data_IF_866569416891
#
_entry.id   IF_866569416891
#
_cell.length_a   1.000
_cell.length_b   1.000
_cell.length_c   1.000
_cell.angle_alpha   90.00
_cell.angle_beta   90.00
_cell.angle_gamma   90.00
#
_symmetry.space_group_name_H-M   'P 1'
#
loop_
_entity.id
_entity.type
_entity.pdbx_description
1 polymer ?
#
# COMPACT_ATOMS: atom_id res chain seq x y z
N UNK A 1 -16.26 -9.10 11.06
CA UNK A 1 -17.56 -8.68 11.40
C UNK A 1 -18.04 -7.41 11.93
N UNK A 2 -18.63 -6.16 11.66
CA UNK A 2 -18.60 -4.84 11.81
C UNK A 2 -19.06 -4.74 13.39
N UNK A 3 -18.19 -3.98 13.84
CA UNK A 3 -18.83 -3.49 15.64
C UNK A 3 -19.66 -2.67 16.25
N UNK A 4 -20.24 -1.91 15.40
CA UNK A 4 -21.36 -1.06 15.00
C UNK A 4 -22.02 -1.16 13.77
N UNK A 5 -23.49 -0.55 13.93
CA UNK A 5 -24.24 -0.42 12.42
C UNK A 5 -23.82 1.08 11.65
N UNK A 6 -23.56 0.30 10.60
CA UNK A 6 -23.14 1.48 9.60
C UNK A 6 -24.01 1.80 7.87
N UNK A 7 -25.06 2.82 8.20
CA UNK A 7 -25.52 3.15 7.34
C UNK A 7 -25.64 3.10 5.63
N UNK A 8 -24.44 2.86 5.46
CA UNK A 8 -23.47 3.43 4.29
C UNK A 8 -23.44 1.55 3.90
N UNK A 9 -23.51 0.77 4.43
CA UNK A 9 -23.30 -0.71 3.87
C UNK A 9 -24.29 -1.41 4.23
N UNK A 10 -24.59 -2.51 3.16
CA UNK A 10 -25.95 -3.11 3.50
C UNK A 10 -25.72 -4.75 3.91
N UNK A 11 -24.58 -5.11 4.86
CA UNK A 11 -24.38 -5.88 5.25
C UNK A 11 -23.38 -5.87 6.34
N UNK A 12 -23.54 -6.94 7.50
CA UNK A 12 -22.61 -6.55 8.74
C UNK A 12 -21.30 -7.11 8.84
N UNK A 13 -20.88 -8.44 7.92
CA UNK A 13 -19.80 -8.93 7.39
C UNK A 13 -18.68 -8.09 6.82
N UNK A 14 -17.83 -8.16 7.54
CA UNK A 14 -16.87 -7.46 6.37
C UNK A 14 -15.34 -8.24 5.56
N UNK A 15 -15.07 -9.87 6.71
CA UNK A 15 -14.88 -10.58 5.85
C UNK A 15 -15.49 -12.06 5.99
N UNK A 16 -15.28 -13.03 5.25
CA UNK A 16 -16.07 -13.84 5.43
C UNK A 16 -15.35 -15.06 4.00
N UNK A 17 -14.39 -15.80 4.03
CA UNK A 17 -13.31 -16.14 2.65
C UNK A 17 -12.95 -17.38 3.60
N UNK A 18 -13.32 -18.31 2.63
CA UNK A 18 -12.11 -19.43 2.53
C UNK A 18 -11.27 -19.30 1.19
N UNK A 19 -10.16 -19.49 1.80
CA UNK A 19 -9.13 -19.60 0.59
C UNK A 19 -8.44 -20.70 0.69
N UNK A 20 -7.87 -21.41 -0.51
CA UNK A 20 -6.58 -21.96 -0.87
C UNK A 20 -5.66 -21.57 -1.80
N UNK A 21 -4.29 -21.71 -1.29
CA UNK A 21 -3.24 -21.09 -2.17
C UNK A 21 -2.11 -22.53 -2.34
N UNK A 22 -2.54 -22.19 -3.58
CA UNK A 22 -0.99 -23.05 -4.45
C UNK A 22 0.49 -21.94 -4.68
N UNK A 23 1.36 -22.89 -4.12
CA UNK A 23 2.81 -22.70 -4.74
C UNK A 23 3.45 -22.99 -4.91
N UNK A 24 3.88 -23.47 -6.15
CA UNK A 24 4.87 -23.91 -6.95
C UNK A 24 6.34 -22.84 -7.33
N UNK A 25 7.43 -23.60 -7.11
CA UNK A 25 8.83 -23.17 -7.54
C UNK A 25 9.48 -24.38 -8.05
N UNK A 26 9.85 -24.01 -9.19
CA UNK A 26 10.55 -25.26 -10.31
C UNK A 26 12.07 -24.50 -10.84
N UNK A 27 12.96 -24.82 -10.37
CA UNK A 27 14.20 -24.67 -10.67
C UNK A 27 14.30 -25.27 -12.21
N UNK A 28 14.89 -24.67 -13.48
CA UNK A 28 14.94 -24.62 -14.72
C UNK A 28 16.71 -24.96 -14.68
N UNK A 29 17.18 -25.15 -16.02
CA UNK A 29 18.75 -25.14 -16.30
C UNK A 29 19.13 -23.55 -16.43
N UNK A 30 20.59 -23.68 -16.53
CA UNK A 30 21.34 -22.47 -16.62
C UNK A 30 20.75 -21.34 -15.47
N UNK A 31 20.28 -21.84 -14.28
CA UNK A 31 20.08 -21.19 -13.21
C UNK A 31 18.45 -20.48 -12.94
N UNK A 32 18.10 -21.06 -13.92
CA UNK A 32 16.28 -20.29 -14.45
C UNK A 32 15.47 -20.65 -13.55
N UNK A 33 14.26 -19.95 -13.07
CA UNK A 33 13.47 -20.18 -12.34
C UNK A 33 12.22 -19.98 -12.24
N UNK A 34 11.00 -21.04 -12.49
CA UNK A 34 9.70 -20.42 -12.54
C UNK A 34 8.76 -20.81 -11.11
N UNK A 35 8.25 -19.59 -11.08
CA UNK A 35 7.37 -19.31 -9.63
C UNK A 35 5.99 -19.14 -9.88
N UNK A 36 5.19 -19.71 -9.57
CA UNK A 36 3.43 -19.83 -9.56
C UNK A 36 2.72 -19.34 -8.16
N UNK A 37 2.46 -18.86 -8.06
CA UNK A 37 1.43 -18.36 -6.74
C UNK A 37 -0.12 -17.74 -6.89
N UNK A 38 -1.12 -18.23 -6.56
CA UNK A 38 -2.62 -18.51 -6.61
C UNK A 38 -3.16 -18.88 -5.56
N UNK A 39 -4.33 -17.96 -5.44
CA UNK A 39 -5.31 -18.02 -4.34
C UNK A 39 -6.61 -18.52 -5.03
N UNK A 40 -7.44 -20.12 -4.55
CA UNK A 40 -8.70 -19.96 -5.19
C UNK A 40 -9.57 -19.36 -3.63
N UNK A 41 -10.53 -18.45 -4.19
CA UNK A 41 -11.08 -17.55 -3.16
C UNK A 41 -12.93 -18.05 -2.97
N UNK A 42 -13.39 -18.87 -2.27
CA UNK A 42 -14.87 -18.84 -2.11
C UNK A 42 -15.06 -17.66 -0.71
N UNK A 43 -15.72 -16.76 -1.52
CA UNK A 43 -16.26 -15.22 -0.63
C UNK A 43 -17.69 -15.02 -0.29
N UNK A 44 -17.87 -15.35 0.93
CA UNK A 44 -19.74 -15.86 1.55
C UNK A 44 -20.21 -13.97 1.50
N UNK A 45 -19.28 -12.79 1.57
CA UNK A 45 -19.49 -11.53 1.76
C UNK A 45 -20.09 -10.90 0.23
N UNK A 46 -19.42 -10.96 -0.53
CA UNK A 46 -19.43 -11.03 -2.09
C UNK A 46 -20.31 -11.72 -2.68
N UNK A 47 -20.60 -13.33 -1.96
CA UNK A 47 -21.21 -14.54 -2.51
C UNK A 47 -20.70 -15.18 -3.88
N UNK A 48 -19.61 -14.92 -4.25
CA UNK A 48 -18.82 -15.46 -5.19
C UNK A 48 -17.62 -16.36 -5.23
N UNK A 49 -17.23 -17.28 -6.43
CA UNK A 49 -16.13 -17.91 -5.96
C UNK A 49 -14.95 -16.63 -6.99
N UNK A 50 -13.72 -16.79 -6.93
CA UNK A 50 -12.62 -16.59 -7.46
C UNK A 50 -11.03 -16.95 -7.52
N UNK A 51 -10.36 -16.65 -8.28
CA UNK A 51 -9.08 -17.12 -8.80
C UNK A 51 -8.40 -15.65 -8.86
N UNK A 52 -7.37 -15.62 -7.55
CA UNK A 52 -6.17 -14.60 -7.81
C UNK A 52 -4.84 -15.15 -8.08
N UNK A 53 -4.89 -15.15 -9.41
CA UNK A 53 -3.11 -14.88 -10.16
C UNK A 53 -2.42 -14.06 -8.94
N UNK A 54 -1.76 -13.99 -7.93
CA UNK A 54 -0.61 -13.60 -7.38
C UNK A 54 0.31 -13.20 -8.00
N UNK A 55 1.10 -14.45 -8.23
CA UNK A 55 2.79 -14.12 -8.77
C UNK A 55 2.61 -15.45 -10.14
N UNK A 56 3.17 -15.04 -10.67
CA UNK A 56 3.64 -15.95 -11.95
C UNK A 56 4.42 -15.44 -13.09
N UNK A 57 5.80 -15.69 -12.70
CA UNK A 57 7.62 -15.45 -13.40
C UNK A 57 8.22 -16.00 -13.25
N UNK A 58 9.16 -15.71 -14.75
CA UNK A 58 10.22 -16.34 -14.64
C UNK A 58 11.83 -15.39 -14.59
N UNK A 59 12.55 -16.24 -13.75
CA UNK A 59 13.60 -15.66 -13.26
C UNK A 59 14.57 -16.33 -14.19
N UNK A 60 15.09 -15.51 -14.99
CA UNK A 60 17.06 -15.74 -15.16
C UNK A 60 18.17 -15.24 -15.38
N UNK A 61 19.25 -15.98 -15.30
CA UNK A 61 20.15 -15.18 -14.60
C UNK A 61 21.43 -15.35 -16.42
N UNK A 62 21.20 -14.52 -17.40
CA UNK A 62 21.86 -14.57 -18.49
C UNK A 62 23.38 -14.49 -18.14
N UNK A 63 23.88 -13.63 -17.31
CA UNK A 63 25.42 -13.38 -17.34
C UNK A 63 25.48 -13.01 -15.26
N UNK A 64 26.39 -13.14 -15.13
CA UNK A 64 27.05 -13.12 -13.51
C UNK A 64 26.42 -11.65 -12.83
N UNK A 65 26.50 -10.46 -13.66
CA UNK A 65 26.16 -9.57 -13.18
C UNK A 65 24.47 -8.91 -13.78
N UNK A 66 23.84 -9.62 -14.14
CA UNK A 66 22.55 -9.70 -14.77
C UNK A 66 21.30 -10.77 -14.55
N UNK A 67 20.32 -10.08 -13.75
CA UNK A 67 19.34 -10.98 -13.29
C UNK A 67 17.96 -10.45 -14.26
N UNK A 68 17.30 -11.00 -14.50
CA UNK A 68 16.02 -10.44 -14.94
C UNK A 68 14.97 -11.47 -14.90
N UNK A 69 13.38 -10.76 -14.55
CA UNK A 69 12.23 -11.49 -13.58
C UNK A 69 11.54 -10.70 -14.77
N UNK A 70 10.23 -11.70 -15.39
CA UNK A 70 9.66 -11.47 -16.64
C UNK A 70 8.06 -12.24 -15.82
N UNK A 71 7.09 -11.38 -15.61
CA UNK A 71 5.81 -11.70 -15.55
C UNK A 71 5.10 -11.37 -14.36
N UNK A 72 4.03 -11.86 -13.79
CA UNK A 72 3.50 -11.22 -12.41
C UNK A 72 4.13 -11.61 -11.14
N UNK A 73 4.15 -10.42 -10.53
CA UNK A 73 5.03 -10.13 -9.85
C UNK A 73 5.39 -8.88 -9.01
N UNK A 74 5.45 -9.00 -7.58
CA UNK A 74 5.49 -8.39 -6.09
C UNK A 74 6.47 -7.35 -6.31
N UNK A 75 6.44 -6.24 -6.57
CA UNK A 75 7.60 -5.63 -6.71
C UNK A 75 6.80 -4.50 -5.47
N UNK A 76 8.67 -4.05 -4.58
CA UNK A 76 8.28 -3.59 -3.68
C UNK A 76 9.81 -2.67 -2.92
N UNK A 77 9.61 -1.21 -2.86
CA UNK A 77 10.77 -0.20 -2.38
C UNK A 77 10.49 0.01 -1.49
N UNK A 78 11.31 1.24 -0.87
CA UNK A 78 11.47 1.87 0.11
C UNK A 78 11.91 1.57 1.84
N UNK A 79 11.56 2.10 2.55
CA UNK A 79 12.18 1.53 3.81
C UNK A 79 11.14 2.11 5.05
N UNK A 80 9.83 2.17 4.20
CA UNK A 80 8.87 2.11 5.09
C UNK A 80 8.11 1.40 5.66
N UNK A 81 7.23 0.97 6.55
CA UNK A 81 6.57 -0.18 6.99
C UNK A 81 4.99 -0.50 6.14
N UNK A 82 4.29 0.30 6.74
CA UNK A 82 3.07 1.26 6.16
C UNK A 82 2.39 2.56 5.83
N UNK A 83 2.99 3.05 5.20
CA UNK A 83 3.85 4.20 4.82
C UNK A 83 4.32 3.99 3.38
N UNK A 84 4.33 4.73 2.36
CA UNK A 84 4.78 4.38 1.20
C UNK A 84 5.09 5.46 0.22
N UNK A 85 6.35 6.10 0.07
CA UNK A 85 7.04 7.00 0.02
C UNK A 85 7.34 6.81 -1.92
N UNK A 86 8.73 5.76 -1.64
CA UNK A 86 9.55 5.43 -2.52
C UNK A 86 8.63 3.57 -3.41
N UNK A 87 7.82 2.95 -2.60
CA UNK A 87 7.23 1.98 -2.97
C UNK A 87 5.40 2.33 -3.39
N UNK A 88 6.06 2.90 -4.97
CA UNK A 88 4.48 3.16 -5.89
C UNK A 88 3.58 1.90 -6.60
N UNK A 89 4.19 0.89 -5.94
CA UNK A 89 3.79 -0.25 -7.03
C UNK A 89 2.38 -0.46 -5.94
N UNK A 90 1.03 -1.16 -6.73
CA UNK A 90 -0.06 -1.48 -6.59
C UNK A 90 -0.35 -2.08 -5.06
N UNK A 91 -1.08 -1.61 -4.19
CA UNK A 91 -1.30 -2.42 -2.63
C UNK A 91 -2.81 -2.41 -2.84
N UNK A 92 -3.44 -3.54 -2.07
CA UNK A 92 -4.63 -3.87 -1.72
C UNK A 92 -4.71 -3.37 -0.10
N UNK A 93 -5.39 -2.35 0.15
CA UNK A 93 -6.12 -1.37 1.37
C UNK A 93 -6.98 -1.57 1.68
N UNK A 94 -8.36 -2.39 1.41
CA UNK A 94 -9.39 -3.01 1.65
C UNK A 94 -8.57 -4.10 1.68
N UNK A 95 -7.33 -5.32 1.80
CA UNK A 95 -6.67 -6.39 2.79
C UNK A 95 -6.70 -5.80 3.96
N UNK A 96 -5.73 -4.90 4.14
CA UNK A 96 -5.22 -4.20 5.45
C UNK A 96 -6.58 -3.71 6.15
N UNK A 97 -7.66 -3.19 5.77
CA UNK A 97 -8.29 -2.43 6.32
C UNK A 97 -9.64 -3.93 6.57
N UNK A 98 -9.67 -4.72 6.29
CA UNK A 98 -11.09 -5.57 6.46
C UNK A 98 -10.37 -6.85 7.49
N UNK A 99 -8.90 -7.05 7.56
CA UNK A 99 -8.08 -7.41 8.66
C UNK A 99 -7.57 -9.03 8.32
N UNK A 100 -7.28 -9.37 6.48
CA UNK A 100 -6.36 -9.98 5.82
C UNK A 100 -5.27 -10.17 6.09
N UNK A 101 -4.66 -10.96 5.80
CA UNK A 101 -3.25 -11.47 6.56
C UNK A 101 -1.95 -10.29 5.28
N UNK A 102 -1.06 -9.63 6.43
CA UNK A 102 -0.69 -8.09 5.75
C UNK A 102 0.24 -8.69 4.50
N UNK A 103 0.46 -10.08 4.14
CA UNK A 103 0.57 -10.65 2.55
C UNK A 103 0.16 -9.89 1.51
N UNK A 104 -1.19 -10.30 1.88
CA UNK A 104 -2.33 -9.57 1.05
C UNK A 104 -2.50 -7.95 0.81
N UNK A 105 -1.52 -7.24 1.25
CA UNK A 105 -1.16 -5.97 1.36
C UNK A 105 -0.31 -5.12 -0.36
N UNK A 106 0.12 -5.86 -0.90
CA UNK A 106 0.79 -5.85 -1.44
C UNK A 106 0.50 -6.88 -2.89
N UNK A 107 0.15 -6.12 -4.14
CA UNK A 107 -0.70 -6.92 -5.17
C UNK A 107 0.47 -6.97 -6.12
N UNK A 108 0.32 -7.86 -7.05
CA UNK A 108 1.44 -8.09 -8.23
C UNK A 108 1.03 -6.91 -9.41
N UNK A 109 2.08 -7.16 -10.04
CA UNK A 109 2.25 -6.12 -11.54
C UNK A 109 2.87 -7.39 -12.45
N UNK A 110 2.28 -7.13 -13.70
CA UNK A 110 2.84 -7.23 -15.01
C UNK A 110 4.10 -6.78 -15.55
N UNK A 111 4.94 -7.46 -14.87
CA UNK A 111 6.24 -6.61 -15.23
C UNK A 111 7.62 -7.23 -15.46
N UNK A 112 8.50 -6.29 -16.41
CA UNK A 112 10.21 -6.57 -16.87
C UNK A 112 10.86 -6.20 -15.40
N UNK A 113 11.45 -6.70 -15.08
CA UNK A 113 12.58 -6.49 -14.06
C UNK A 113 13.95 -6.70 -14.31
N UNK A 114 14.63 -5.60 -14.35
CA UNK A 114 16.28 -6.07 -14.72
C UNK A 114 16.92 -5.51 -14.03
N UNK A 115 17.39 -6.37 -12.91
CA UNK A 115 18.57 -6.32 -12.08
C UNK A 115 19.66 -5.98 -12.40
N UNK A 116 20.67 -5.17 -12.03
CA UNK A 116 22.22 -5.47 -13.20
C UNK A 116 23.20 -4.76 -11.67
N UNK A 117 24.35 -5.81 -11.60
CA UNK A 117 25.26 -5.68 -10.79
C UNK A 117 26.95 -5.51 -11.11
N UNK A 118 26.98 -3.87 -11.72
CA UNK A 118 28.29 -3.35 -12.63
C UNK A 118 29.60 -3.32 -11.89
N UNK A 119 29.19 -3.11 -10.33
CA UNK A 119 30.04 -2.84 -9.33
C UNK A 119 29.87 -2.53 -7.84
N UNK A 120 30.54 -1.04 -7.70
CA UNK A 120 29.79 -0.91 -6.59
C UNK A 120 28.56 -0.26 -5.95
N UNK A 121 27.98 -0.14 -7.05
CA UNK A 121 26.17 -0.22 -7.15
C UNK A 121 26.04 -1.43 -7.40
N UNK A 122 24.25 -1.67 -7.19
CA UNK A 122 23.49 -2.37 -8.32
C UNK A 122 22.53 -1.42 -8.15
N UNK A 123 21.53 -1.84 -9.43
CA UNK A 123 20.77 -0.87 -10.20
C UNK A 123 19.10 -1.94 -10.27
N UNK A 124 17.96 -1.69 -10.21
CA UNK A 124 17.06 -2.64 -10.55
C UNK A 124 16.28 -1.08 -11.36
N UNK A 125 15.94 -2.09 -12.67
CA UNK A 125 14.99 -0.95 -13.99
C UNK A 125 13.67 -2.18 -13.93
N UNK A 126 12.90 -1.76 -14.11
CA UNK A 126 11.29 -2.07 -14.04
C UNK A 126 10.30 -0.88 -15.09
N UNK A 127 10.21 -2.62 -15.85
CA UNK A 127 8.87 -1.45 -17.20
C UNK A 127 7.55 -2.31 -16.77
N UNK A 128 6.67 -2.30 -16.45
CA UNK A 128 5.12 -2.44 -16.48
C UNK A 128 4.02 -1.82 -17.53
N UNK A 129 3.81 -2.67 -18.56
CA UNK A 129 3.42 -2.15 -20.00
C UNK A 129 1.61 -2.45 -19.42
N UNK A 130 1.45 -3.28 -18.26
CA UNK A 130 0.00 -2.92 -17.78
C UNK A 130 -0.42 -2.21 -16.59
N UNK A 131 -1.15 -0.98 -16.75
CA UNK A 131 -1.64 -0.53 -15.26
C UNK A 131 -1.97 -1.09 -14.82
N UNK A 132 -1.80 -1.36 -13.03
CA UNK A 132 -2.51 -2.18 -11.88
C UNK A 132 -2.78 -1.20 -11.15
N UNK A 133 -4.61 -0.50 -10.79
CA UNK A 133 -4.20 0.28 -9.29
C UNK A 133 -4.41 -0.57 -7.88
N UNK A 134 -4.03 0.19 -7.29
CA UNK A 134 -4.61 -0.19 -5.98
C UNK A 134 -5.62 -0.17 -5.61
N UNK A 135 -6.22 -1.39 -4.65
CA UNK A 135 -7.49 -1.64 -4.23
C UNK A 135 -7.99 -0.72 -2.86
N UNK A 136 -9.07 -0.06 -3.18
CA UNK A 136 -9.20 1.17 -2.17
C UNK A 136 -10.58 0.79 -1.57
N UNK A 137 -11.76 1.20 -0.58
CA UNK A 137 -12.94 1.07 -0.28
C UNK A 137 -14.08 1.78 -1.37
N UNK A 138 -14.40 0.61 -2.07
CA UNK A 138 -15.38 1.11 -3.09
C UNK A 138 -16.79 0.59 -2.79
N UNK A 139 -17.36 0.36 -1.56
CA UNK A 139 -18.81 0.44 -0.84
C UNK A 139 -19.29 -1.19 -0.64
N UNK A 140 -18.28 -1.86 -1.25
CA UNK A 140 -18.23 -3.57 -1.45
C UNK A 140 -18.53 -3.98 0.08
N UNK A 141 -17.34 -3.21 0.77
CA UNK A 141 -16.77 -4.07 2.03
C UNK A 141 -16.76 -2.91 3.25
N UNK A 142 -16.47 -1.86 2.51
CA UNK A 142 -15.93 -0.95 3.72
C UNK A 142 -16.85 0.63 3.08
N UNK A 143 -17.02 1.11 3.81
CA UNK A 143 -17.53 3.08 3.45
C UNK A 143 -16.65 3.54 2.42
N UNK A 144 -16.89 4.45 1.45
CA UNK A 144 -15.89 5.36 0.89
C UNK A 144 -16.66 6.79 0.45
N UNK A 145 -15.78 7.92 0.95
CA UNK A 145 -16.29 9.15 0.66
C UNK A 145 -16.35 9.46 -1.19
N UNK A 146 -17.89 9.86 -1.21
CA UNK A 146 -17.88 10.04 -3.05
C UNK A 146 -17.63 11.57 -2.96
N UNK A 147 -16.87 11.75 -3.88
CA UNK A 147 -16.57 13.23 -4.02
C UNK A 147 -17.39 14.07 -5.03
N UNK A 148 -18.11 13.87 -5.95
CA UNK A 148 -19.34 13.86 -6.49
C UNK A 148 -20.24 14.67 -5.72
N UNK A 149 -20.51 13.87 -4.77
CA UNK A 149 -21.93 13.75 -4.03
C UNK A 149 -21.49 14.70 -2.54
N UNK A 150 -20.22 14.69 -2.29
CA UNK A 150 -19.55 15.46 -1.08
C UNK A 150 -20.00 14.78 0.51
N UNK A 151 -20.09 13.82 0.22
CA UNK A 151 -20.55 12.70 1.99
C UNK A 151 -19.73 10.86 1.20
N UNK A 152 -20.41 10.49 2.67
CA UNK A 152 -20.13 8.43 2.45
C UNK A 152 -21.24 8.16 1.45
N UNK A 153 -20.96 7.34 0.38
CA UNK A 153 -21.72 7.16 -0.55
C UNK A 153 -22.84 6.14 0.15
N UNK A 154 -23.61 5.75 -0.16
CA UNK A 154 -25.14 5.16 0.74
C UNK A 154 -24.76 3.35 0.04
N UNK A 155 -25.52 2.63 0.36
CA UNK A 155 -25.30 1.59 -0.18
C UNK A 155 -25.90 1.04 -1.57
N UNK A 156 -25.11 -0.09 -2.27
CA UNK A 156 -25.11 0.32 -3.60
C UNK A 156 -24.61 1.46 -4.59
N UNK A 157 -23.75 2.34 -4.11
CA UNK A 157 -23.56 3.64 -4.81
C UNK A 157 -22.35 2.97 -5.23
N UNK A 158 -21.60 3.39 -6.38
CA UNK A 158 -20.88 2.61 -6.81
C UNK A 158 -19.97 3.72 -7.16
N UNK A 159 -18.03 4.04 -7.46
CA UNK A 159 -17.35 5.14 -8.09
C UNK A 159 -16.92 4.47 -9.90
N UNK A 160 -17.18 5.31 -10.61
CA UNK A 160 -17.05 5.48 -11.47
C UNK A 160 -15.43 5.32 -11.85
N UNK A 161 -14.57 4.67 -12.48
CA UNK A 161 -13.12 4.97 -12.45
C UNK A 161 -12.46 4.14 -13.57
N UNK A 162 -11.43 5.66 -14.65
CA UNK A 162 -11.22 5.21 -15.72
C UNK A 162 -10.03 4.96 -15.94
N UNK A 163 -9.12 3.51 -15.94
CA UNK A 163 -8.31 3.39 -15.86
C UNK A 163 -7.07 4.17 -17.16
N UNK A 164 -5.70 4.35 -17.49
CA UNK A 164 -5.01 4.39 -18.15
C UNK A 164 -5.14 3.10 -19.25
N UNK A 165 -5.46 3.18 -20.96
CA UNK A 165 -5.51 2.30 -21.40
C UNK A 165 -4.68 1.45 -21.90
N UNK A 166 -4.05 0.40 -22.09
CA UNK A 166 -3.19 -0.74 -22.10
C UNK A 166 -2.61 -0.19 -23.66
N UNK A 167 -1.64 0.85 -23.67
CA UNK A 167 -0.92 0.92 -24.67
C UNK A 167 0.69 1.24 -24.48
N UNK A 168 1.36 1.51 -25.32
CA UNK A 168 3.03 1.12 -25.19
C UNK A 168 3.09 2.86 -24.67
N UNK A 169 2.47 3.77 -25.09
CA UNK A 169 2.70 4.90 -24.73
C UNK A 169 2.48 4.92 -22.82
N UNK A 170 1.63 4.57 -22.16
CA UNK A 170 1.01 4.08 -20.63
C UNK A 170 1.85 2.80 -20.24
N UNK A 171 2.85 2.40 -20.69
CA UNK A 171 4.07 1.71 -20.18
C UNK A 171 4.66 2.87 -19.07
N UNK A 172 4.72 2.14 -17.76
CA UNK A 172 4.99 2.45 -16.44
C UNK A 172 6.88 2.19 -16.80
N UNK A 173 7.58 2.97 -16.16
CA UNK A 173 8.81 2.88 -16.24
C UNK A 173 9.40 3.11 -14.10
N UNK A 174 10.07 2.17 -13.89
CA UNK A 174 10.84 2.96 -12.33
C UNK A 174 12.28 2.22 -12.54
N UNK A 175 13.17 2.61 -11.71
CA UNK A 175 14.85 2.90 -11.46
C UNK A 175 14.93 2.84 -9.90
N UNK A 176 16.02 1.87 -9.43
CA UNK A 176 16.49 1.88 -8.56
C UNK A 176 17.62 1.90 -8.45
N UNK A 177 18.96 2.68 -8.25
CA UNK A 177 20.19 2.81 -7.53
C UNK A 177 20.55 2.82 -6.14
N UNK A 178 21.04 1.52 -5.84
CA UNK A 178 21.30 1.29 -4.69
C UNK A 178 22.50 0.93 -3.95
N UNK A 179 23.14 1.16 -3.19
CA UNK A 179 24.60 0.70 -2.45
C UNK A 179 24.60 0.46 -0.85
N UNK A 180 25.38 -0.31 -0.90
CA UNK A 180 25.65 -0.72 0.78
C UNK A 180 27.01 -0.02 0.91
N UNK A 181 27.01 1.07 1.98
CA UNK A 181 28.33 1.55 2.65
C UNK A 181 28.34 1.24 4.06
N UNK A 182 29.39 0.08 4.46
CA UNK A 182 29.56 -0.33 5.49
C UNK A 182 28.53 -1.13 5.87
N UNK A 183 27.50 -0.42 7.17
CA UNK A 183 26.42 -0.82 7.55
C UNK A 183 25.31 -0.04 7.30
N UNK A 184 24.85 0.54 6.31
CA UNK A 184 24.27 1.54 6.06
C UNK A 184 24.12 1.20 4.57
N UNK A 185 23.14 1.44 4.34
CA UNK A 185 21.74 1.36 2.54
C UNK A 185 22.02 2.68 2.19
N UNK A 186 22.09 2.93 0.97
CA UNK A 186 21.39 4.24 0.31
C UNK A 186 20.44 3.81 -0.84
N UNK A 187 19.74 4.52 -1.25
CA UNK A 187 19.02 3.91 -2.60
C UNK A 187 18.69 5.16 -2.92
N UNK A 188 18.54 5.40 -4.70
CA UNK A 188 18.28 6.70 -5.53
C UNK A 188 16.62 5.91 -5.79
N UNK A 189 15.72 6.94 -6.06
CA UNK A 189 14.63 6.21 -6.83
C UNK A 189 14.14 6.95 -8.64
N UNK A 190 13.50 6.52 -9.26
CA UNK A 190 12.93 7.12 -10.44
C UNK A 190 11.83 6.42 -10.67
N UNK A 191 10.88 7.01 -10.50
CA UNK A 191 9.59 6.29 -11.68
C UNK A 191 8.10 7.73 -12.40
N UNK A 192 8.12 6.95 -13.41
CA UNK A 192 7.28 7.67 -14.61
C UNK A 192 6.04 6.75 -15.04
N UNK A 193 4.89 7.27 -14.75
CA UNK A 193 3.62 6.17 -14.84
C UNK A 193 2.60 7.00 -14.23
N UNK A 194 1.64 6.52 -13.46
CA UNK A 194 0.83 7.01 -12.71
C UNK A 194 0.23 6.93 -11.90
N UNK A 195 -0.67 7.54 -10.85
CA UNK A 195 -1.14 7.38 -9.36
C UNK A 195 -1.40 5.86 -9.15
N UNK A 196 -1.12 5.48 -8.29
CA UNK A 196 -2.12 4.10 -8.04
C UNK A 196 -3.20 4.32 -7.08
N UNK A 197 -3.45 5.12 -6.91
CA UNK A 197 -4.78 5.26 -6.34
C UNK A 197 -5.62 6.73 -7.14
N UNK A 198 -6.79 6.47 -7.75
CA UNK A 198 -7.51 7.68 -8.10
C UNK A 198 -7.27 9.02 -7.74
N UNK A 199 -6.56 10.15 -8.50
CA UNK A 199 -6.48 11.05 -7.39
C UNK A 199 -6.37 12.68 -8.80
N UNK A 200 -7.54 12.20 -9.87
CA UNK A 200 -7.78 13.36 -10.52
C UNK A 200 -9.43 12.27 -10.54
N UNK A 201 -10.33 13.80 -10.76
CA UNK A 201 -11.56 14.14 -11.36
C UNK A 201 -11.91 14.46 -12.62
N UNK A 202 -12.76 13.69 -12.87
CA UNK A 202 -13.71 14.13 -14.44
C UNK A 202 -15.26 14.62 -13.85
N UNK A 203 -15.45 15.80 -13.30
CA UNK A 203 -17.28 15.77 -13.15
C UNK A 203 -17.83 15.80 -14.76
N UNK A 204 -17.71 16.04 -15.75
CA UNK A 204 -18.31 16.31 -17.56
C UNK A 204 -18.84 14.51 -17.42
N UNK A 205 -17.68 13.18 -17.05
CA UNK A 205 -18.26 12.38 -17.24
C UNK A 205 -18.43 11.51 -15.91
N UNK A 206 -18.56 11.88 -14.84
CA UNK A 206 -18.85 11.61 -13.70
C UNK A 206 -17.50 10.33 -13.12
N UNK A 207 -16.79 10.71 -13.45
CA UNK A 207 -16.00 9.89 -13.13
C UNK A 207 -14.45 10.09 -12.02
N UNK A 208 -13.88 9.32 -11.75
CA UNK A 208 -12.70 9.55 -11.45
C UNK A 208 -11.30 8.63 -12.12
N UNK A 209 -10.00 9.20 -12.16
CA UNK A 209 -9.24 8.69 -12.93
C UNK A 209 -8.00 8.92 -12.47
N UNK A 210 -7.19 8.38 -12.72
CA UNK A 210 -5.26 7.73 -12.38
C UNK A 210 -4.74 8.83 -13.20
N UNK A 211 -4.32 10.45 -12.61
CA UNK A 211 -3.34 10.87 -13.16
C UNK A 211 -2.15 10.43 -13.24
N UNK A 212 -0.94 11.50 -14.26
CA UNK A 212 0.11 11.00 -15.34
C UNK A 212 1.22 11.69 -13.46
N UNK A 213 2.00 10.62 -13.24
CA UNK A 213 2.71 10.96 -12.03
C UNK A 213 4.62 10.84 -12.52
N UNK A 214 5.30 11.31 -12.24
CA UNK A 214 6.93 11.14 -11.75
C UNK A 214 6.89 11.40 -10.40
N UNK A 215 7.95 10.80 -9.85
CA UNK A 215 8.59 10.49 -8.41
C UNK A 215 9.97 10.27 -8.74
N UNK A 216 10.68 11.01 -8.08
CA UNK A 216 11.90 11.25 -7.66
C UNK A 216 12.25 11.01 -6.22
N UNK A 217 12.53 10.07 -5.29
CA UNK A 217 13.33 9.59 -4.31
C UNK A 217 14.12 9.53 -3.78
N UNK A 218 14.33 9.46 -2.44
CA UNK A 218 16.05 8.85 -2.41
C UNK A 218 15.60 8.38 -0.40
N UNK A 219 16.30 6.97 -0.09
CA UNK A 219 16.02 6.60 1.28
C UNK A 219 17.62 6.35 1.72
N UNK A 220 17.58 6.10 3.28
CA UNK A 220 18.73 5.68 3.79
C UNK A 220 18.55 4.54 5.11
N UNK A 221 19.04 3.95 5.40
CA UNK A 221 18.49 3.23 6.39
C UNK A 221 20.23 2.42 7.19
N UNK A 222 20.36 2.45 8.36
CA UNK A 222 21.41 1.47 8.75
C UNK A 222 20.88 1.90 10.37
N UNK A 223 22.25 1.15 11.36
CA UNK A 223 22.17 0.89 12.52
C UNK A 223 22.69 2.30 13.51
N UNK A 224 21.72 2.79 14.09
CA UNK A 224 21.66 4.29 15.06
C UNK A 224 21.59 3.48 16.28
N UNK A 225 22.37 3.98 17.54
CA UNK A 225 22.49 3.34 19.26
C UNK A 225 22.16 1.79 18.69
N UNK A 226 21.21 1.42 19.64
CA UNK A 226 20.38 0.20 20.07
C UNK A 226 19.72 0.14 18.82
N UNK A 227 19.02 0.44 17.83
CA UNK A 227 18.37 0.33 16.71
C UNK A 227 18.74 0.37 15.30
N UNK A 228 17.63 0.41 14.44
CA UNK A 228 18.01 0.92 12.96
C UNK A 228 17.06 2.23 12.71
N UNK A 229 17.56 3.09 12.07
CA UNK A 229 17.10 4.30 11.61
C UNK A 229 17.16 4.37 10.11
N UNK A 230 16.07 4.60 9.86
CA UNK A 230 15.51 5.20 8.39
C UNK A 230 15.30 6.20 8.18
N UNK A 231 15.00 6.60 6.81
CA UNK A 231 15.01 8.22 6.18
C UNK A 231 14.24 7.74 4.68
N UNK A 232 13.26 8.14 4.20
CA UNK A 232 13.17 8.27 3.23
C UNK A 232 12.23 9.38 2.37
N UNK A 233 12.79 10.21 1.12
CA UNK A 233 12.41 11.46 0.63
C UNK A 233 11.41 10.72 -0.48
N UNK A 234 10.93 12.04 -1.35
CA UNK A 234 9.99 11.86 -2.46
C UNK A 234 9.54 12.77 -2.56
N UNK A 235 10.19 13.81 -3.97
CA UNK A 235 9.39 14.43 -4.78
C UNK A 235 8.59 13.71 -6.10
N UNK A 236 7.10 14.09 -5.73
CA UNK A 236 6.17 14.02 -6.44
C UNK A 236 5.48 14.51 -7.49
N UNK A 237 5.63 14.72 -8.80
CA UNK A 237 5.75 15.63 -9.75
C UNK A 237 4.07 15.06 -10.13
N UNK A 238 3.14 16.24 -10.26
CA UNK A 238 1.82 16.21 -11.18
C UNK A 238 2.15 16.85 -11.96
N UNK A 239 2.18 15.27 -13.14
CA UNK A 239 2.68 16.13 -14.63
C UNK A 239 1.28 16.19 -15.00
N UNK A 240 -0.12 16.34 -14.86
CA UNK A 240 -1.25 17.14 -15.26
C UNK A 240 -1.60 18.12 -14.68
N UNK A 241 -0.59 18.67 -13.60
CA UNK A 241 -0.90 20.12 -12.72
C UNK A 241 0.48 20.70 -12.40
N UNK A 242 1.47 20.83 -12.90
CA UNK A 242 2.34 21.09 -12.00
C UNK A 242 2.27 22.59 -11.19
N UNK A 243 1.36 23.38 -12.31
CA UNK A 243 0.73 25.05 -11.68
C UNK A 243 -0.22 24.72 -10.14
N UNK A 244 -0.39 23.50 -9.93
CA UNK A 244 -1.63 23.65 -9.06
C UNK A 244 -2.91 24.67 -8.76
N UNK A 245 -3.38 24.92 -10.39
CA UNK A 245 -4.33 25.84 -10.56
C UNK A 245 -5.66 25.10 -10.43
N UNK A 246 -5.43 23.19 -11.49
CA UNK A 246 -6.46 22.55 -11.33
C UNK A 246 -6.87 21.97 -10.02
N UNK A 247 -8.18 22.00 -9.08
CA UNK A 247 -8.36 21.54 -8.17
C UNK A 247 -9.20 19.90 -8.16
N UNK A 248 -9.26 19.62 -10.18
CA UNK A 248 -9.58 18.02 -9.85
C UNK A 248 -8.71 17.23 -10.21
N UNK A 249 -7.02 17.56 -9.68
CA UNK A 249 -5.91 16.90 -9.89
C UNK A 249 -5.32 17.21 -8.65
N UNK A 250 -4.44 16.20 -8.13
CA UNK A 250 -3.69 16.24 -6.78
C UNK A 250 -2.61 17.01 -7.17
N UNK A 251 -2.11 18.12 -6.52
CA UNK A 251 -1.02 18.94 -6.31
C UNK A 251 0.09 18.54 -6.98
N UNK A 252 1.16 18.48 -6.99
CA UNK A 252 2.62 18.09 -6.98
C UNK A 252 3.05 18.35 -4.98
N UNK A 253 3.88 16.93 -4.40
CA UNK A 253 3.93 17.52 -3.08
C UNK A 253 5.72 16.84 -2.89
N UNK A 254 6.04 17.19 -1.79
CA UNK A 254 7.30 16.66 -1.35
C UNK A 254 7.16 15.71 -0.01
N UNK A 255 7.24 14.68 0.23
CA UNK A 255 7.50 13.56 1.16
C UNK A 255 8.65 13.39 2.16
N UNK A 256 8.61 12.71 3.13
CA UNK A 256 9.44 12.62 4.38
C UNK A 256 9.05 11.65 4.98
N UNK A 257 9.67 10.50 5.01
CA UNK A 257 9.68 9.82 6.61
C UNK A 257 10.74 9.71 7.64
N UNK A 258 10.80 9.62 8.50
CA UNK A 258 11.76 9.29 9.54
C UNK A 258 11.08 8.10 10.40
N UNK A 259 11.94 7.29 10.24
CA UNK A 259 11.55 6.06 10.97
C UNK A 259 12.95 5.57 11.77
N UNK A 260 12.25 4.91 12.83
CA UNK A 260 13.33 3.93 14.20
C UNK A 260 12.81 2.68 14.45
N UNK A 261 13.43 1.90 14.57
CA UNK A 261 12.64 0.51 14.87
C UNK A 261 14.50 0.00 15.99
N UNK A 262 13.61 -0.28 17.24
CA UNK A 262 14.54 -1.14 18.24
C UNK A 262 13.82 -2.04 18.98
N UNK A 263 14.88 -2.48 19.85
CA UNK A 263 14.24 -3.96 20.74
C UNK A 263 14.23 -3.13 22.18
N UNK A 264 13.52 -2.99 22.50
CA UNK A 264 13.12 -2.75 23.75
C UNK A 264 13.71 -3.67 25.38
N UNK A 265 13.66 -4.77 24.86
CA UNK A 265 13.49 -6.22 25.62
C UNK A 265 13.42 -7.11 24.89
N UNK A 266 13.77 -8.66 25.28
CA UNK A 266 13.88 -9.84 24.64
C UNK A 266 12.45 -9.90 23.78
N UNK A 267 12.43 -10.10 22.47
CA UNK A 267 11.40 -10.18 21.94
C UNK A 267 10.27 -9.08 21.67
N UNK A 268 10.49 -8.13 21.96
CA UNK A 268 9.57 -6.97 22.14
C UNK A 268 10.48 -5.32 21.26
N UNK A 269 9.44 -5.57 20.15
CA UNK A 269 10.46 -4.61 19.46
C UNK A 269 9.27 -3.33 19.41
N UNK A 270 9.82 -2.05 19.08
CA UNK A 270 9.01 -1.14 18.87
C UNK A 270 9.08 -0.46 17.41
N UNK A 271 8.50 0.04 16.31
CA UNK A 271 8.54 0.59 15.27
C UNK A 271 8.04 1.84 15.29
N UNK A 272 8.44 3.23 15.44
CA UNK A 272 8.05 4.58 15.02
C UNK A 272 8.30 5.47 14.00
N UNK A 273 7.48 5.52 13.03
CA UNK A 273 7.46 6.53 12.07
C UNK A 273 6.53 7.64 12.06
N UNK A 274 7.81 8.88 11.37
CA UNK A 274 6.78 10.36 11.36
C UNK A 274 6.84 10.25 9.77
N UNK A 275 5.81 10.75 9.33
CA UNK A 275 5.45 11.33 7.75
C UNK A 275 4.95 12.20 7.88
N UNK A 276 5.88 13.40 6.87
CA UNK A 276 5.24 14.62 6.33
C UNK A 276 5.31 14.77 5.08
N UNK A 277 3.91 15.42 4.40
CA UNK A 277 3.39 15.84 3.07
C UNK A 277 3.25 17.04 2.92
N UNK A 278 4.13 17.42 2.34
CA UNK A 278 4.03 19.24 1.75
C UNK A 278 3.09 19.18 0.51
N UNK A 279 2.21 19.93 0.53
CA UNK A 279 1.24 20.68 -1.11
C UNK A 279 2.03 21.28 -1.64
N UNK A 280 3.01 21.41 -2.86
CA UNK A 280 3.22 22.47 -3.64
C UNK A 280 2.16 23.47 -4.15
N UNK A 281 2.76 24.68 -4.60
CA UNK A 281 1.50 25.83 -5.14
C UNK A 281 0.05 25.29 -4.61
N UNK A 282 0.44 25.68 -3.16
CA UNK A 282 -0.77 25.58 -2.16
C UNK A 282 -1.51 26.72 -2.13
N UNK A 283 -1.05 27.48 -2.51
CA UNK A 283 -1.81 29.04 -2.99
C UNK A 283 -2.23 29.51 -4.54
N UNK A 284 -1.87 28.83 -5.10
CA UNK A 284 -2.78 28.52 -6.57
C UNK A 284 -4.07 27.43 -6.51
N UNK A 285 -3.42 26.14 -5.34
CA UNK A 285 -4.68 25.20 -5.09
C UNK A 285 -5.90 25.94 -4.29
N UNK A 286 -5.33 27.02 -3.21
CA UNK A 286 -6.57 27.53 -2.89
C UNK A 286 -7.66 27.99 -3.21
N UNK A 287 -6.62 28.72 -4.43
CA UNK A 287 -7.67 30.08 -5.47
C UNK A 287 -7.77 29.49 -6.57
N UNK A 288 -8.36 27.90 -6.54
CA UNK A 288 -8.44 27.36 -7.65
C UNK A 288 -9.82 26.55 -7.51
N UNK A 289 -10.17 26.48 -6.03
CA UNK A 289 -11.01 25.55 -5.32
C UNK A 289 -12.29 26.07 -5.75
N UNK A 290 -13.82 25.72 -6.05
CA UNK A 290 -15.08 26.11 -5.70
C UNK A 290 -15.45 26.66 -4.37
N UNK A 291 -16.23 27.53 -4.36
CA UNK A 291 -17.05 27.77 -3.29
C UNK A 291 -17.50 26.64 -2.23
N UNK A 292 -17.36 26.39 -1.32
CA UNK A 292 -17.59 25.02 -0.15
C UNK A 292 -17.03 24.68 -0.68
N UNK A 293 -15.57 24.12 -1.39
CA UNK A 293 -15.12 22.64 -1.19
C UNK A 293 -14.34 22.59 -0.12
N UNK A 294 -14.00 21.60 0.57
CA UNK A 294 -13.01 20.51 1.17
C UNK A 294 -11.82 21.32 0.96
N UNK A 295 -11.21 21.81 1.46
CA UNK A 295 -9.83 22.15 1.75
C UNK A 295 -8.98 21.08 2.15
N UNK A 296 -7.63 21.11 2.04
CA UNK A 296 -6.90 20.22 2.30
C UNK A 296 -5.64 20.61 2.95
N UNK A 297 -5.39 20.21 3.43
CA UNK A 297 -3.81 21.07 4.14
C UNK A 297 -3.00 20.89 3.27
N UNK A 298 -2.08 22.16 3.93
CA UNK A 298 -0.46 22.36 3.02
C UNK A 298 0.51 21.30 3.86
N UNK A 299 0.40 21.41 4.67
CA UNK A 299 1.15 20.24 5.39
C UNK A 299 0.22 19.04 6.02
N UNK A 300 0.42 17.96 5.95
CA UNK A 300 -0.13 16.39 6.33
C UNK A 300 0.91 15.75 6.78
N UNK A 301 0.59 15.92 8.59
CA UNK A 301 1.17 14.96 9.37
C UNK A 301 0.73 13.38 9.54
N UNK A 302 1.43 12.08 9.83
CA UNK A 302 0.87 11.06 9.95
C UNK A 302 2.12 10.46 10.75
N UNK A 303 1.53 10.12 12.34
CA UNK A 303 2.27 9.05 13.20
C UNK A 303 1.83 7.82 13.03
N UNK A 304 2.86 6.61 12.94
CA UNK A 304 2.91 5.53 12.29
C UNK A 304 3.51 4.69 13.75
N UNK A 305 3.17 3.77 14.49
CA UNK A 305 3.70 3.07 15.44
C UNK A 305 3.20 1.97 15.53
N UNK A 306 4.35 0.40 15.50
CA UNK A 306 3.76 -0.81 15.56
C UNK A 306 4.57 -1.20 16.67
N UNK A 307 3.82 -2.16 17.33
CA UNK A 307 4.67 -2.89 18.81
C UNK A 307 4.54 -4.40 18.56
N UNK A 308 5.44 -5.00 18.74
CA UNK A 308 5.46 -6.29 18.89
C UNK A 308 6.30 -7.46 19.84
N UNK A 309 5.12 -8.09 20.30
CA UNK A 309 5.70 -9.03 21.50
C UNK A 309 5.33 -10.28 21.05
N UNK A 310 6.75 -11.21 20.92
CA UNK A 310 6.60 -12.90 21.36
C UNK A 310 6.49 -12.84 22.04
N UNK A 311 5.75 -14.53 22.50
CA UNK A 311 5.70 -15.01 24.42
C UNK A 311 5.99 -16.33 23.81
N UNK A 312 5.74 -17.05 24.64
CA UNK A 312 6.02 -18.77 24.56
C UNK A 312 6.76 -19.22 23.88
N UNK A 313 8.34 -19.16 23.91
CA UNK A 313 9.01 -19.61 23.03
C UNK A 313 8.76 -18.81 21.11
N UNK A 314 8.00 -17.61 21.17
CA UNK A 314 7.38 -17.66 19.55
C UNK A 314 6.24 -18.00 19.33
N UNK A 315 5.72 -18.87 19.87
CA UNK A 315 4.42 -19.39 19.04
C UNK A 315 2.84 -18.55 19.55
N UNK A 316 3.49 -17.79 20.61
CA UNK A 316 2.45 -16.12 20.85
C UNK A 316 2.52 -15.26 20.47
N UNK A 317 2.15 -14.19 19.58
CA UNK A 317 2.72 -13.29 18.82
C UNK A 317 1.44 -12.09 19.23
N UNK A 318 1.63 -10.63 19.81
CA UNK A 318 0.81 -9.70 19.88
C UNK A 318 1.56 -8.67 19.50
N UNK A 319 0.78 -8.19 18.75
CA UNK A 319 0.93 -7.33 17.73
C UNK A 319 0.20 -5.73 17.99
N UNK A 320 0.17 -4.33 17.66
CA UNK A 320 -0.55 -3.24 17.73
C UNK A 320 0.10 -2.23 16.67
N UNK A 321 -0.59 -2.22 15.90
CA UNK A 321 -0.45 -1.37 14.42
C UNK A 321 -1.42 -0.08 14.85
N UNK A 322 -0.54 1.21 14.66
CA UNK A 322 -1.77 2.82 15.23
C UNK A 322 -1.23 3.72 13.98
N UNK A 323 -1.87 4.07 13.50
CA UNK A 323 -1.73 5.30 12.86
C UNK A 323 -2.62 6.88 13.13
N UNK A 324 -1.96 8.12 12.83
CA UNK A 324 -2.36 9.22 13.98
C UNK A 324 -2.40 10.18 13.20
N UNK A 325 -3.21 10.89 12.26
CA UNK A 325 -2.33 12.21 11.22
C UNK A 325 -3.09 13.41 12.39
N UNK A 326 -2.40 14.48 13.11
CA UNK A 326 -2.87 15.48 13.55
C UNK A 326 -3.23 16.37 12.70
N UNK A 327 -3.18 16.35 11.66
CA UNK A 327 -3.67 17.74 10.81
C UNK A 327 -4.80 17.58 10.11
N UNK A 328 -5.15 16.10 9.94
CA UNK A 328 -6.20 15.54 9.44
C UNK A 328 -7.24 15.06 10.63
N UNK A 329 -7.30 14.97 11.77
CA UNK A 329 -7.83 14.69 13.18
C UNK A 329 -8.12 12.90 13.22
N UNK A 330 -7.41 12.66 12.35
CA UNK A 330 -8.10 10.60 11.80
C UNK A 330 -7.01 9.72 12.23
N UNK A 331 -7.08 8.16 12.41
CA UNK A 331 -6.35 7.45 12.60
C UNK A 331 -7.16 6.23 12.17
N UNK A 332 -6.56 5.23 12.54
CA UNK A 332 -6.98 3.81 12.87
C UNK A 332 -5.78 2.91 13.72
N UNK A 333 -6.46 2.05 15.06
CA UNK A 333 -5.65 1.05 15.69
C UNK A 333 -6.01 0.04 15.06
N UNK A 334 -5.29 -1.29 15.06
CA UNK A 334 -5.64 -2.55 14.68
C UNK A 334 -4.15 -3.72 16.17
N UNK A 335 -4.97 -3.52 17.06
CA UNK A 335 -4.55 -4.82 18.05
C UNK A 335 -4.46 -6.13 17.13
N UNK A 336 -3.64 -6.78 17.62
CA UNK A 336 -3.78 -8.42 17.06
C UNK A 336 -3.13 -9.37 17.69
N UNK A 337 -3.74 -10.63 18.03
CA UNK A 337 -3.53 -11.47 18.93
C UNK A 337 -2.91 -12.78 18.33
N UNK A 338 -2.14 -13.38 17.93
CA UNK A 338 -1.81 -14.34 16.63
C UNK A 338 -1.23 -15.34 17.68
N UNK A 339 -1.54 -16.90 17.41
CA UNK A 339 -1.25 -18.02 17.94
C UNK A 339 -0.65 -19.31 17.30
N UNK A 340 0.32 -19.74 17.63
CA UNK A 340 0.58 -20.95 16.21
C UNK A 340 0.58 -21.96 17.18
N UNK A 341 -0.72 -22.98 16.91
CA UNK A 341 -1.04 -24.00 17.55
C UNK A 341 -0.12 -25.05 17.25
N UNK A 342 0.06 -25.35 16.23
CA UNK A 342 1.34 -26.19 15.75
C UNK A 342 2.06 -25.96 14.60
N UNK A 343 3.22 -26.77 13.92
CA UNK A 343 3.75 -26.40 13.44
C UNK A 343 2.97 -25.92 11.95
N UNK A 344 1.99 -26.48 11.62
CA UNK A 344 1.11 -26.57 10.45
C UNK A 344 -0.43 -25.66 10.71
N UNK A 345 -0.66 -25.01 11.55
CA UNK A 345 -1.92 -24.69 12.33
C UNK A 345 -1.51 -23.66 12.97
N UNK A 346 -2.38 -21.80 12.82
CA UNK A 346 -1.94 -20.91 13.55
C UNK A 346 -3.04 -20.61 13.53
N UNK A 347 -3.91 -19.91 14.00
CA UNK A 347 -4.63 -18.35 14.57
C UNK A 347 -4.36 -17.16 14.84
N UNK A 348 -5.29 -16.16 14.32
CA UNK A 348 -4.75 -14.85 14.45
C UNK A 348 -6.61 -14.22 14.90
N UNK A 349 -6.48 -13.13 16.06
CA UNK A 349 -8.18 -12.45 15.99
C UNK A 349 -7.17 -10.90 16.62
N UNK A 350 -8.24 -10.17 15.68
CA UNK A 350 -7.61 -8.68 15.95
C UNK A 350 -8.86 -7.64 15.47
N UNK A 351 -8.91 -6.58 15.66
CA UNK A 351 -9.52 -5.13 15.49
C UNK A 351 -9.21 -4.30 14.81
N UNK A 352 -9.68 -4.08 13.72
CA UNK A 352 -9.80 -2.50 13.72
C UNK A 352 -10.78 -1.37 13.63
N UNK A 353 -10.06 -0.67 14.47
CA UNK A 353 -10.91 0.66 14.75
C UNK A 353 -10.29 1.64 14.31
N UNK A 354 -11.70 2.64 13.60
CA UNK A 354 -11.25 3.75 13.03
C UNK A 354 -12.14 5.17 13.51
N UNK A 355 -11.02 6.30 13.53
CA UNK A 355 -11.64 7.37 14.19
C UNK A 355 -11.12 8.34 13.02
N UNK A 356 -11.94 9.64 13.32
CA UNK A 356 -11.89 10.97 12.27
C UNK A 356 -12.95 12.17 12.46
N UNK A 357 -12.72 13.26 12.60
CA UNK A 357 -13.68 13.88 12.39
C UNK A 357 -14.61 14.65 11.29
N UNK A 358 -13.57 14.14 10.07
CA UNK A 358 -14.14 14.60 8.25
C UNK A 358 -13.94 13.25 7.66
N UNK A 359 -15.52 13.14 6.78
CA UNK A 359 -15.71 12.24 6.21
C UNK A 359 -14.73 12.04 4.75
N UNK A 360 -14.14 13.10 4.31
CA UNK A 360 -13.26 12.73 2.77
C UNK A 360 -12.27 12.42 3.56
N UNK A 361 -11.46 12.47 4.64
CA UNK A 361 -9.82 11.93 5.12
C UNK A 361 -9.67 10.58 5.33
N UNK A 362 -8.33 9.64 5.03
CA UNK A 362 -8.41 8.55 4.48
C UNK A 362 -9.04 7.76 5.88
N UNK A 363 -9.12 7.92 7.12
CA UNK A 363 -9.52 7.02 7.54
C UNK A 363 -10.81 7.76 8.51
N UNK A 364 -10.91 8.74 8.63
CA UNK A 364 -12.50 9.62 8.40
C UNK A 364 -13.87 8.32 7.66
N UNK A 365 -13.36 8.48 6.38
CA UNK A 365 -14.43 7.51 6.01
C UNK A 365 -14.68 6.82 6.42
N UNK A 366 -13.63 5.89 7.03
CA UNK A 366 -13.93 4.36 7.66
C UNK A 366 -14.40 4.50 9.08
N UNK A 367 -15.08 5.63 9.59
CA UNK A 367 -14.89 5.55 11.50
C UNK A 367 -16.61 4.97 11.99
N UNK A 368 -17.39 4.16 10.42
CA UNK A 368 -17.94 3.42 11.14
C UNK A 368 -17.55 1.78 10.47
N UNK A 369 -16.69 1.19 9.92
CA UNK A 369 -16.19 0.10 9.72
C UNK A 369 -15.56 -0.04 10.57
N UNK A 370 -15.32 -0.11 11.94
CA UNK A 370 -14.68 -0.92 12.61
C UNK A 370 -15.41 -2.53 13.02
N UNK A 371 -14.12 -3.31 12.80
CA UNK A 371 -14.26 -4.40 12.33
C UNK A 371 -13.12 -5.27 13.46
N UNK A 372 -14.50 -6.77 13.96
CA UNK A 372 -13.78 -7.91 14.63
C UNK A 372 -13.15 -8.47 13.33
N UNK A 373 -12.09 -9.72 13.69
CA UNK A 373 -11.91 -10.86 12.74
C UNK A 373 -10.88 -11.86 13.30
N UNK A 374 -11.57 -13.00 12.59
CA UNK A 374 -10.59 -14.08 13.04
C UNK A 374 -9.99 -14.85 12.00
N UNK A 375 -9.03 -15.58 12.22
CA UNK A 375 -8.14 -16.12 11.01
C UNK A 375 -7.62 -17.55 11.40
N UNK A 376 -8.00 -18.45 10.64
CA UNK A 376 -7.40 -20.03 10.86
C UNK A 376 -6.67 -19.91 9.56
N UNK A 377 -5.60 -20.69 10.17
CA UNK A 377 -4.53 -20.82 8.57
C UNK A 377 -4.23 -22.57 8.82
N UNK A 378 -4.09 -23.15 7.64
CA UNK A 378 -3.28 -24.59 7.96
C UNK A 378 -2.21 -24.29 6.77
N UNK A 379 -0.96 -25.00 6.73
CA UNK A 379 0.01 -25.29 5.92
C UNK A 379 0.52 -26.68 5.84
N UNK A 380 0.48 -27.23 4.74
CA UNK A 380 1.08 -28.42 4.94
C UNK A 380 2.10 -28.76 3.19
#
# INVERSE_FOLDING_TARGET
>A
MRLADNPSQSRDATLGEGRLQLELSQKGPAGSRAFFKADLIGDGVEERGDVDLREFYLDLSPAQKLDIRAGRQILTWGTGDLIFINDLFPKDFVSFFIGRSLEYLKLGSDAVKLSLYPGPFSMDLVAVPHFTPSEIPKGERLSFFNPFANRIAAPGESLSIREPAATPENTEFAARLYRTFGRYEGSLYGFRGFSKEPAGMDPAAGQLFYPKLSVYGASAQGPLLQGVASFEFGYNDSREDRSGTNPLVENSSLRYLLGYEWELWPDFTVRAQYYLEQMLEYGAYKASLPAGAPVTKEYRHLLFLRLTQFLRHQTLKLSFVGFFSPSEEDGMVNPEISYQITDQWSVASGVNAFFGNNDFTRFGQLRKDDNLYLRLRAAF
#
